data_IF_052101279100
#
_entry.id   IF_052101279100
#
_cell.length_a   1.000
_cell.length_b   1.000
_cell.length_c   1.000
_cell.angle_alpha   90.00
_cell.angle_beta   90.00
_cell.angle_gamma   90.00
#
_symmetry.space_group_name_H-M   'P 1'
#
loop_
_entity.id
_entity.type
_entity.pdbx_description
1 polymer ?
#
# COMPACT_ATOMS: atom_id res chain seq x y z
N UNK A 1 8.57 36.89 9.93
CA UNK A 1 8.64 35.53 9.75
C UNK A 1 8.15 35.24 8.51
N UNK A 2 8.71 34.42 7.94
CA UNK A 2 8.07 34.06 6.10
C UNK A 2 8.20 32.65 6.29
N UNK A 3 7.03 31.89 6.46
CA UNK A 3 6.73 30.48 6.11
C UNK A 3 6.94 30.08 4.61
N UNK A 4 7.82 28.65 4.48
CA UNK A 4 8.06 28.47 3.10
C UNK A 4 7.29 26.86 3.18
N UNK A 5 6.43 26.74 2.87
CA UNK A 5 5.77 25.25 2.88
C UNK A 5 5.53 24.55 1.40
N UNK A 6 6.70 22.93 1.30
CA UNK A 6 5.73 22.65 -0.46
C UNK A 6 5.66 21.05 -0.03
N UNK A 7 4.58 21.00 -0.42
CA UNK A 7 3.85 19.69 -0.43
C UNK A 7 4.22 19.08 -2.05
N UNK A 8 4.95 17.92 -2.15
CA UNK A 8 5.16 17.50 -3.50
C UNK A 8 4.72 15.94 -2.97
N UNK A 9 3.86 15.43 -4.08
CA UNK A 9 3.20 13.89 -4.44
C UNK A 9 3.77 13.52 -6.07
N UNK A 10 4.58 12.46 -5.53
CA UNK A 10 5.42 12.00 -6.79
C UNK A 10 5.36 10.06 -6.45
N UNK A 11 6.92 9.86 -7.57
CA UNK A 11 6.78 8.16 -7.18
C UNK A 11 8.33 8.42 -6.97
N UNK A 12 9.07 7.51 -6.03
CA UNK A 12 10.08 7.37 -6.00
C UNK A 12 11.01 7.06 -7.09
N UNK A 13 12.14 7.12 -8.08
CA UNK A 13 12.65 6.80 -8.87
C UNK A 13 13.66 5.33 -8.96
N UNK A 14 14.21 5.12 -7.13
CA UNK A 14 15.05 4.26 -6.43
C UNK A 14 14.80 4.31 -4.92
N UNK A 15 15.05 3.31 -5.10
CA UNK A 15 14.76 3.08 -3.05
C UNK A 15 15.70 3.87 -2.34
N UNK A 16 15.78 4.81 -0.88
CA UNK A 16 16.12 5.77 -0.92
C UNK A 16 17.37 4.94 0.23
N UNK A 17 18.61 5.94 0.21
CA UNK A 17 20.02 5.33 0.37
C UNK A 17 20.16 6.23 1.97
N UNK A 18 20.40 5.22 2.87
CA UNK A 18 20.34 5.38 4.28
C UNK A 18 22.02 5.70 4.91
N UNK A 19 22.53 6.56 5.65
CA UNK A 19 23.68 6.73 5.61
C UNK A 19 24.03 7.45 7.12
N UNK A 20 24.88 6.92 7.99
CA UNK A 20 24.93 7.67 9.56
C UNK A 20 25.94 8.62 9.07
N UNK A 21 25.87 9.78 9.47
CA UNK A 21 27.28 10.55 9.66
C UNK A 21 28.43 10.13 11.09
N UNK A 22 29.71 10.66 10.92
CA UNK A 22 30.57 10.42 11.63
C UNK A 22 29.68 10.63 13.69
N UNK A 23 28.84 11.24 13.35
CA UNK A 23 28.16 11.64 14.63
C UNK A 23 26.90 10.83 15.01
N UNK A 24 26.69 9.90 14.33
CA UNK A 24 25.99 8.82 14.64
C UNK A 24 24.18 9.57 14.32
N UNK A 25 24.06 10.90 13.46
CA UNK A 25 23.31 11.50 13.12
C UNK A 25 22.35 10.49 11.43
N UNK A 26 21.71 10.03 11.59
CA UNK A 26 21.02 9.32 10.45
C UNK A 26 20.58 9.84 9.29
N UNK A 27 20.75 9.79 7.88
CA UNK A 27 20.52 10.85 6.97
C UNK A 27 19.96 10.03 6.02
N UNK A 28 18.60 10.03 5.10
CA UNK A 28 17.88 9.36 4.21
C UNK A 28 18.48 10.49 3.08
N UNK A 29 18.72 9.45 1.79
CA UNK A 29 18.33 10.63 0.34
C UNK A 29 17.50 10.04 -0.79
N UNK A 30 16.82 10.63 -1.09
CA UNK A 30 16.15 9.89 -2.22
C UNK A 30 15.51 10.87 -3.36
N UNK A 31 15.02 10.54 -4.57
CA UNK A 31 14.55 11.14 -5.85
C UNK A 31 13.41 10.78 -6.32
N UNK A 32 12.58 11.78 -5.84
CA UNK A 32 11.41 11.98 -6.41
C UNK A 32 10.82 12.75 -7.80
N UNK A 33 9.87 11.51 -8.56
CA UNK A 33 9.09 12.04 -9.25
C UNK A 33 8.13 12.90 -9.52
N UNK A 34 7.96 13.68 -9.74
CA UNK A 34 6.95 15.11 -9.70
C UNK A 34 6.39 15.19 -10.97
N UNK A 35 5.32 14.51 -11.44
CA UNK A 35 4.53 14.98 -12.70
C UNK A 35 4.05 16.39 -13.01
N UNK A 36 4.48 17.23 -14.01
CA UNK A 36 3.81 18.12 -14.00
C UNK A 36 2.42 18.20 -14.77
N UNK A 37 1.23 18.98 -13.72
CA UNK A 37 -0.30 19.06 -14.75
C UNK A 37 -0.42 19.31 -15.77
N UNK A 38 0.93 20.05 -16.21
CA UNK A 38 0.64 20.91 -17.72
C UNK A 38 1.59 20.37 -18.74
N UNK A 39 0.95 19.81 -19.51
CA UNK A 39 2.13 19.23 -20.88
C UNK A 39 2.37 20.09 -21.36
N UNK A 40 3.42 20.63 -22.06
CA UNK A 40 3.54 20.88 -23.16
C UNK A 40 4.12 19.99 -24.35
N UNK A 41 3.36 20.45 -25.19
CA UNK A 41 3.63 19.82 -26.32
C UNK A 41 3.56 18.17 -26.65
N UNK A 42 2.76 17.74 -25.44
CA UNK A 42 1.78 16.50 -25.44
C UNK A 42 3.13 15.54 -24.51
N UNK A 43 4.00 16.29 -24.32
CA UNK A 43 4.95 15.07 -23.70
C UNK A 43 4.89 14.77 -21.96
N UNK A 44 4.48 13.77 -21.59
CA UNK A 44 4.59 14.05 -19.95
C UNK A 44 6.23 14.14 -19.26
N UNK A 45 6.13 15.75 -18.94
CA UNK A 45 7.19 15.64 -18.21
C UNK A 45 7.33 15.59 -16.79
N UNK A 46 8.13 15.45 -16.43
CA UNK A 46 8.50 15.14 -14.82
C UNK A 46 9.39 15.86 -14.38
N UNK A 47 9.31 16.32 -13.09
CA UNK A 47 10.52 16.77 -12.44
C UNK A 47 10.78 16.12 -11.13
N UNK A 48 12.31 16.20 -11.46
CA UNK A 48 13.17 14.92 -10.44
C UNK A 48 13.51 15.69 -9.41
N UNK A 49 12.79 15.87 -8.24
CA UNK A 49 13.58 16.58 -6.72
C UNK A 49 14.41 15.61 -5.86
N UNK A 50 15.89 16.43 -5.43
CA UNK A 50 16.37 15.54 -4.60
C UNK A 50 15.80 15.98 -3.66
N UNK A 51 15.66 15.19 -2.35
CA UNK A 51 15.49 14.99 -1.23
C UNK A 51 16.29 14.62 -0.22
N UNK A 52 16.59 15.42 0.84
CA UNK A 52 17.82 14.83 1.79
C UNK A 52 16.99 14.82 3.17
N UNK A 53 16.61 13.89 4.08
CA UNK A 53 16.22 13.73 5.27
C UNK A 53 16.76 13.52 6.69
N UNK A 54 16.47 13.89 7.78
CA UNK A 54 17.50 13.96 8.91
C UNK A 54 16.58 13.22 9.84
N UNK A 55 17.63 12.61 10.85
CA UNK A 55 17.23 12.01 12.45
C UNK A 55 16.25 10.95 12.34
N UNK A 56 15.51 10.62 12.96
CA UNK A 56 14.01 10.00 12.88
C UNK A 56 13.69 9.41 11.72
N UNK A 57 13.32 10.93 11.32
CA UNK A 57 12.58 10.96 9.77
C UNK A 57 13.51 10.03 8.63
N UNK A 58 14.74 10.41 8.49
CA UNK A 58 15.57 9.16 7.74
C UNK A 58 15.67 7.75 7.74
N UNK A 59 15.43 7.37 9.17
CA UNK A 59 14.82 6.01 9.32
C UNK A 59 13.62 5.61 8.89
N UNK A 60 12.84 6.51 9.39
CA UNK A 60 11.30 6.15 8.55
C UNK A 60 11.06 5.81 7.11
N UNK A 61 11.99 6.74 6.51
CA UNK A 61 11.81 6.97 4.92
C UNK A 61 12.59 5.95 4.21
N UNK A 62 14.02 5.42 4.79
CA UNK A 62 14.44 4.12 4.57
C UNK A 62 14.05 2.56 4.88
N UNK A 63 13.16 2.61 5.96
CA UNK A 63 12.37 1.46 6.29
C UNK A 63 11.46 1.35 5.79
N UNK A 64 10.64 2.51 5.45
CA UNK A 64 8.90 2.00 4.84
C UNK A 64 8.82 2.43 3.48
N UNK A 65 9.52 3.33 2.91
CA UNK A 65 9.70 3.54 1.26
C UNK A 65 10.49 2.75 0.88
N UNK A 66 10.16 1.72 -0.60
CA UNK A 66 10.70 1.53 -1.49
C UNK A 66 10.18 1.60 -2.85
N UNK A 67 11.29 1.60 -3.77
CA UNK A 67 10.93 1.58 -5.20
C UNK A 67 10.04 0.21 -5.58
N UNK A 68 8.92 0.62 -5.85
CA UNK A 68 7.94 -0.25 -6.58
C UNK A 68 7.16 -0.40 -5.91
N UNK A 69 7.48 -0.16 -4.49
CA UNK A 69 6.00 -0.61 -3.15
C UNK A 69 5.02 -0.34 -3.68
N UNK A 70 4.72 -1.42 -4.41
CA UNK A 70 3.27 -1.91 -3.87
C UNK A 70 3.22 -2.69 -2.57
N UNK A 71 3.88 -2.44 -1.75
CA UNK A 71 3.74 -2.90 -0.18
C UNK A 71 2.08 -2.36 0.58
N UNK A 72 1.33 -3.34 -0.24
CA UNK A 72 0.32 -3.81 0.29
C UNK A 72 0.85 -5.06 1.16
N UNK A 73 2.25 -4.95 2.04
CA UNK A 73 2.48 -6.48 3.10
C UNK A 73 0.97 -5.61 3.87
N UNK A 74 -0.09 -5.59 3.67
CA UNK A 74 -1.28 -6.61 5.05
C UNK A 74 -1.61 -7.72 4.22
N UNK A 75 -0.53 -8.94 4.39
CA UNK A 75 -0.51 -10.03 3.76
C UNK A 75 -1.59 -10.62 5.27
N UNK A 76 -2.86 -10.45 4.71
CA UNK A 76 -3.56 -11.49 5.11
C UNK A 76 -3.42 -12.61 5.06
N UNK A 77 -3.10 -13.53 6.29
CA UNK A 77 -2.40 -14.97 6.24
C UNK A 77 -3.85 -15.66 6.19
N UNK A 78 -4.25 -15.90 4.97
CA UNK A 78 -5.51 -16.85 5.34
C UNK A 78 -4.93 -18.07 4.99
N UNK A 79 -4.53 -18.85 5.59
CA UNK A 79 -4.13 -20.01 5.69
C UNK A 79 -5.04 -20.96 5.58
N UNK A 80 -5.40 -21.68 4.07
CA UNK A 80 -5.54 -22.12 2.83
C UNK A 80 -4.83 -23.76 3.15
N UNK A 81 -4.95 -24.53 4.46
CA UNK A 81 -4.33 -25.73 3.82
C UNK A 81 -4.83 -27.06 3.28
N UNK A 82 -4.25 -26.78 2.24
CA UNK A 82 -4.37 -27.92 1.09
C UNK A 82 -3.88 -29.32 1.49
N UNK A 83 -5.01 -29.78 2.08
CA UNK A 83 -5.10 -31.25 2.02
C UNK A 83 -5.71 -31.98 1.06
N UNK A 84 -5.41 -32.35 -0.11
CA UNK A 84 -6.29 -32.94 -1.37
C UNK A 84 -6.94 -34.31 -0.73
N UNK A 85 -7.96 -34.37 -0.35
CA UNK A 85 -8.79 -35.54 -0.22
C UNK A 85 -10.31 -34.86 -0.49
N UNK A 86 -10.61 -34.94 -2.22
CA UNK A 86 -11.81 -34.58 -2.85
C UNK A 86 -13.36 -34.71 -1.58
N UNK A 87 -14.20 -33.67 -1.80
CA UNK A 87 -15.40 -33.72 -1.39
C UNK A 87 -16.44 -33.92 -2.28
N UNK A 88 -17.40 -34.46 -2.23
CA UNK A 88 -18.67 -34.23 -3.57
C UNK A 88 -19.37 -33.30 -3.59
N UNK A 89 -19.41 -32.85 -4.80
CA UNK A 89 -20.76 -31.87 -5.03
C UNK A 89 -22.18 -32.59 -4.72
N UNK A 90 -22.96 -32.46 -3.74
CA UNK A 90 -24.36 -32.70 -3.36
C UNK A 90 -25.21 -32.09 -2.28
N UNK A 91 -24.64 -31.37 -1.74
CA UNK A 91 -25.60 -30.49 -0.56
C UNK A 91 -25.76 -28.98 -0.39
N UNK A 92 -26.29 -28.87 -1.73
CA UNK A 92 -26.62 -27.42 -1.92
C UNK A 92 -28.21 -27.19 -1.40
N UNK A 93 -28.59 -26.77 -0.20
CA UNK A 93 -29.91 -26.70 1.12
C UNK A 93 -30.68 -26.10 0.10
N UNK A 94 -30.72 -25.04 -0.71
CA UNK A 94 -31.34 -24.96 -1.57
C UNK A 94 -31.73 -24.93 -2.90
N UNK A 95 -31.96 -26.22 -3.59
CA UNK A 95 -31.35 -27.08 -4.52
C UNK A 95 -33.15 -27.31 -4.95
N UNK A 96 -33.50 -27.60 -3.76
CA UNK A 96 -34.49 -28.59 -4.11
C UNK A 96 -36.06 -28.08 -3.31
N UNK A 97 -36.99 -27.50 -4.11
CA UNK A 97 -38.42 -26.95 -3.86
C UNK A 97 -38.26 -25.88 -3.89
N UNK A 98 -39.51 -24.93 -4.85
CA UNK A 98 -39.79 -23.15 -4.51
C UNK A 98 -41.17 -23.87 -3.45
N UNK A 99 -40.93 -24.25 -2.48
CA UNK A 99 -41.59 -23.79 -1.39
C UNK A 99 -40.63 -22.94 -0.30
N UNK A 100 -41.90 -21.80 0.10
CA UNK A 100 -41.12 -20.78 0.85
C UNK A 100 -40.61 -21.09 2.02
N UNK A 101 -39.47 -20.48 2.71
CA UNK A 101 -38.30 -20.50 3.37
C UNK A 101 -39.21 -19.90 4.80
N UNK A 102 -39.68 -21.20 5.50
CA UNK A 102 -40.16 -20.38 7.15
C UNK A 102 -39.17 -19.99 8.04
N UNK A 103 -39.02 -18.78 7.79
CA UNK A 103 -38.79 -17.86 9.28
C UNK A 103 -39.43 -18.02 10.11
N UNK A 104 -39.21 -18.85 11.41
CA UNK A 104 -39.47 -18.46 12.24
C UNK A 104 -39.44 -17.26 13.41
N UNK A 105 -40.13 -16.46 13.87
CA UNK A 105 -40.20 -15.11 14.42
C UNK A 105 -38.96 -15.19 15.74
N UNK A 106 -38.76 -16.29 16.48
CA UNK A 106 -37.86 -16.58 17.05
C UNK A 106 -36.07 -16.41 16.13
N UNK A 107 -36.24 -16.99 15.54
CA UNK A 107 -34.67 -16.71 14.44
C UNK A 107 -34.29 -15.59 14.14
N UNK A 108 -34.86 -14.26 14.48
CA UNK A 108 -34.68 -12.58 14.08
C UNK A 108 -33.75 -12.45 15.90
N UNK A 109 -32.52 -12.21 15.26
CA UNK A 109 -31.81 -11.10 16.30
C UNK A 109 -32.30 -10.01 17.00
N UNK A 110 -33.24 -9.93 18.07
CA UNK A 110 -33.71 -8.84 18.78
C UNK A 110 -32.13 -8.21 19.42
#
# INVERSE_FOLDING_TARGET
>A
MSLNRTILVGRLTKDPDLRYTPNGVAVATFTLAVNRQFKKDGQQEADFINIVVWKRIAENVANFLKKGSNQGSNSFNQSSNSGNSGFKKNDDPFSNSGQPIDISDDDLPF
#
